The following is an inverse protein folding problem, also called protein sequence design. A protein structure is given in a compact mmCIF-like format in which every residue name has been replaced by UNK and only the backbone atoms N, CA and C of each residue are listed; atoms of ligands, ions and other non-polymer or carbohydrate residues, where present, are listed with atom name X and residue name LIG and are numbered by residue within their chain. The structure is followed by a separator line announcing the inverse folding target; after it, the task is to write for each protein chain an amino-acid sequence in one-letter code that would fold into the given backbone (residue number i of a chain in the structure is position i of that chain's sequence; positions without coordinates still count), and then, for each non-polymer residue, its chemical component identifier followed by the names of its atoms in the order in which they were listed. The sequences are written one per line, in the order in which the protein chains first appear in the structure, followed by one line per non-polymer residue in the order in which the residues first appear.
data_IF_312861682981
#
_entry.id   IF_312861682981
#
_cell.length_a   1.000
_cell.length_b   1.000
_cell.length_c   1.000
_cell.angle_alpha   90.00
_cell.angle_beta   90.00
_cell.angle_gamma   90.00
#
_symmetry.space_group_name_H-M   'P 1'
#
loop_
_entity.id
_entity.type
_entity.pdbx_description
1 polymer ?
#
# COMPACT_ATOMS: atom_id res chain seq x y z
N UNK A 1 59.44 -23.04 -0.07
CA UNK A 1 58.77 -22.18 0.87
C UNK A 1 57.50 -21.82 -0.10
N UNK A 2 58.15 -21.49 -1.49
CA UNK A 2 56.71 -20.74 -2.60
C UNK A 2 56.12 -21.89 -2.81
N UNK A 3 56.25 -22.92 -2.94
CA UNK A 3 55.18 -24.23 -3.29
C UNK A 3 54.31 -24.21 -1.69
N UNK A 4 54.16 -24.17 -0.43
CA UNK A 4 53.58 -24.15 0.11
C UNK A 4 52.77 -23.08 0.34
N UNK A 5 53.19 -21.55 0.00
CA UNK A 5 52.35 -20.30 0.02
C UNK A 5 51.60 -20.14 -1.36
N UNK A 6 51.67 -20.93 -2.13
CA UNK A 6 50.82 -20.89 -3.33
C UNK A 6 49.56 -21.75 -3.19
N UNK A 7 50.02 -22.92 -2.14
CA UNK A 7 49.40 -23.99 -1.44
C UNK A 7 48.19 -23.30 -0.52
N UNK A 8 48.61 -22.21 0.03
CA UNK A 8 47.60 -21.78 1.28
C UNK A 8 47.01 -20.41 0.38
N UNK A 9 47.54 -19.48 -0.77
CA UNK A 9 46.65 -18.85 -1.12
C UNK A 9 46.16 -19.34 -2.14
N UNK A 10 45.72 -20.67 -2.79
CA UNK A 10 44.76 -21.70 -3.58
C UNK A 10 44.03 -21.89 -2.15
N UNK A 11 43.57 -22.09 -0.82
CA UNK A 11 42.82 -22.15 -0.02
C UNK A 11 41.86 -21.21 -0.03
N UNK A 12 43.01 -20.07 0.58
CA UNK A 12 42.38 -18.61 1.31
C UNK A 12 41.73 -18.16 -0.26
N UNK A 13 41.60 -18.86 -1.38
CA UNK A 13 41.08 -18.10 -2.54
C UNK A 13 39.66 -18.63 -2.56
N UNK A 14 40.14 -20.18 -2.54
CA UNK A 14 38.42 -21.03 -2.53
C UNK A 14 37.25 -20.65 -1.38
N UNK A 15 38.22 -20.39 -0.33
CA UNK A 15 37.02 -19.78 1.30
C UNK A 15 36.66 -18.97 1.23
N UNK A 16 37.21 -17.49 0.24
CA UNK A 16 36.67 -16.42 -0.25
C UNK A 16 35.67 -16.48 -1.04
N UNK A 17 35.72 -17.35 -2.10
CA UNK A 17 35.03 -17.86 -3.24
C UNK A 17 33.47 -18.58 -2.35
N UNK A 18 33.79 -19.58 -1.71
CA UNK A 18 32.65 -19.91 -1.26
C UNK A 18 31.82 -19.05 0.35
N UNK A 19 32.50 -17.97 0.53
CA UNK A 19 31.72 -16.99 1.42
C UNK A 19 31.04 -15.91 0.20
N UNK A 20 31.92 -15.60 -0.98
CA UNK A 20 30.89 -14.62 -1.58
C UNK A 20 29.45 -15.50 -2.20
N UNK A 21 29.54 -17.18 -2.36
CA UNK A 21 28.23 -17.50 -3.12
C UNK A 21 27.87 -17.74 -2.02
N UNK A 22 27.80 -17.79 -0.31
CA UNK A 22 27.08 -17.97 0.66
C UNK A 22 26.15 -16.75 0.62
N UNK A 23 27.22 -15.88 0.76
CA UNK A 23 26.67 -14.29 0.96
C UNK A 23 25.56 -13.79 -0.40
N UNK A 24 26.28 -14.46 -1.66
CA UNK A 24 25.37 -13.90 -2.43
C UNK A 24 23.95 -14.62 -2.67
N UNK A 25 23.66 -16.06 -2.01
CA UNK A 25 22.90 -16.90 -1.77
C UNK A 25 21.67 -16.83 -0.58
N UNK A 26 22.45 -15.82 0.24
CA UNK A 26 22.08 -15.32 1.53
C UNK A 26 20.54 -14.14 0.85
N UNK A 27 21.26 -13.33 0.27
CA UNK A 27 20.89 -12.20 -0.48
C UNK A 27 19.37 -12.87 -1.67
N UNK A 28 19.98 -13.58 -2.47
CA UNK A 28 18.81 -14.24 -3.03
C UNK A 28 17.87 -14.77 -2.28
N UNK A 29 17.87 -15.37 -0.98
CA UNK A 29 17.04 -15.83 -0.39
C UNK A 29 16.21 -14.81 0.19
N UNK A 30 16.55 -13.53 0.66
CA UNK A 30 16.52 -12.76 1.62
C UNK A 30 15.88 -11.72 0.25
N UNK A 31 16.11 -11.26 -1.39
CA UNK A 31 15.14 -10.69 -1.87
C UNK A 31 13.88 -11.50 -2.39
N UNK A 32 13.78 -13.09 -1.90
CA UNK A 32 12.62 -13.74 -2.38
C UNK A 32 11.64 -13.83 -1.27
N UNK A 33 11.99 -13.27 0.28
CA UNK A 33 11.35 -12.96 1.07
C UNK A 33 9.93 -12.01 0.91
N UNK A 34 8.85 -12.09 1.27
CA UNK A 34 7.32 -11.21 0.96
C UNK A 34 7.73 -10.28 1.82
N UNK A 35 7.33 -8.78 1.72
CA UNK A 35 7.34 -7.52 2.70
C UNK A 35 6.41 -7.99 3.60
N UNK A 36 4.83 -8.11 3.27
CA UNK A 36 4.04 -8.86 4.32
C UNK A 36 4.05 -10.26 4.54
N UNK A 37 4.00 -10.95 5.68
CA UNK A 37 3.65 -12.20 5.81
C UNK A 37 1.90 -12.95 4.98
N UNK A 38 2.01 -13.97 4.42
CA UNK A 38 0.89 -14.42 3.61
C UNK A 38 -0.18 -14.80 4.71
N UNK A 39 -0.19 -14.60 6.35
CA UNK A 39 -0.88 -14.49 7.24
C UNK A 39 -1.21 -13.51 8.46
N UNK A 40 -0.75 -12.20 8.18
CA UNK A 40 -0.45 -11.64 8.96
C UNK A 40 -2.12 -11.10 9.71
N UNK A 41 -3.19 -11.06 8.51
CA UNK A 41 -4.31 -10.94 9.25
C UNK A 41 -4.51 -11.73 10.53
N UNK A 42 -4.05 -12.96 10.79
CA UNK A 42 -4.07 -14.02 12.07
C UNK A 42 -3.03 -13.86 12.94
N UNK A 43 -2.01 -12.83 12.89
CA UNK A 43 -0.78 -12.85 13.43
C UNK A 43 -0.62 -11.54 14.33
N UNK A 44 -1.38 -10.32 13.50
CA UNK A 44 -1.69 -8.94 13.34
C UNK A 44 -2.25 -8.58 15.35
N UNK A 45 -2.13 -8.25 16.08
CA UNK A 45 -2.83 -7.83 17.35
C UNK A 45 -3.52 -6.89 17.09
N UNK A 46 -4.75 -6.85 17.42
CA UNK A 46 -5.20 -5.61 17.44
C UNK A 46 -6.71 -5.16 18.51
N UNK A 47 -6.89 -3.86 19.03
CA UNK A 47 -7.13 -3.21 19.99
C UNK A 47 -8.31 -2.61 20.17
N UNK A 48 -9.17 -3.01 19.07
CA UNK A 48 -10.37 -2.96 19.16
C UNK A 48 -11.41 -3.78 18.05
N UNK A 49 -12.68 -3.58 18.08
CA UNK A 49 -13.66 -4.75 17.76
C UNK A 49 -13.46 -4.30 15.88
N UNK A 50 -13.80 -3.08 15.91
CA UNK A 50 -13.83 -2.93 14.29
C UNK A 50 -12.67 -3.23 13.60
N UNK A 51 -11.50 -2.23 14.31
CA UNK A 51 -9.93 -3.27 13.64
C UNK A 51 -10.14 -4.87 13.65
N UNK A 52 -10.84 -5.72 14.66
CA UNK A 52 -10.39 -6.80 14.34
C UNK A 52 -11.57 -7.63 13.28
N UNK A 53 -12.25 -7.13 12.62
CA UNK A 53 -13.51 -6.96 12.34
C UNK A 53 -12.81 -7.02 10.51
N UNK A 54 -12.62 -5.87 10.00
CA UNK A 54 -11.76 -5.68 9.06
C UNK A 54 -10.27 -5.89 8.96
N UNK A 55 -9.31 -6.65 9.80
CA UNK A 55 -8.38 -7.26 9.90
C UNK A 55 -8.43 -8.47 9.26
N UNK A 56 -10.03 -8.75 9.76
CA UNK A 56 -9.97 -10.13 8.93
C UNK A 56 -10.12 -10.63 7.45
N UNK A 57 -9.71 -11.31 6.55
CA UNK A 57 -10.36 -11.65 4.93
C UNK A 57 -11.78 -11.43 5.48
N UNK A 58 -11.93 -10.83 4.36
CA UNK A 58 -13.74 -10.84 3.53
C UNK A 58 -13.98 -11.77 3.11
N UNK A 59 -15.34 -11.11 3.04
CA UNK A 59 -16.23 -12.65 2.55
C UNK A 59 -15.83 -13.48 1.29
N UNK A 60 -15.17 -12.65 -0.10
CA UNK A 60 -15.36 -13.11 -1.15
C UNK A 60 -13.93 -13.87 -1.44
N UNK A 61 -14.46 -14.76 -1.87
CA UNK A 61 -12.77 -15.43 -2.86
C UNK A 61 -12.34 -14.67 -3.86
N UNK A 62 -10.59 -14.57 -3.57
CA UNK A 62 -10.11 -13.69 -4.53
C UNK A 62 -9.52 -14.20 -5.84
N UNK A 63 -9.71 -13.91 -6.55
CA UNK A 63 -8.85 -13.96 -8.15
C UNK A 63 -8.06 -13.25 -8.33
N UNK A 64 -6.64 -13.54 -9.32
CA UNK A 64 -5.71 -12.51 -9.86
C UNK A 64 -6.11 -12.46 -11.38
N UNK A 65 -5.29 -11.31 -11.91
CA UNK A 65 -5.06 -11.21 -13.25
C UNK A 65 -3.78 -10.09 -13.51
N UNK A 66 -2.72 -10.18 -14.63
CA UNK A 66 -1.64 -9.98 -14.33
C UNK A 66 -1.41 -9.68 -16.55
N UNK A 67 -0.99 -8.60 -16.48
CA UNK A 67 -0.20 -8.19 -17.87
C UNK A 67 0.95 -7.87 -17.85
N UNK A 68 1.94 -8.30 -18.42
CA UNK A 68 3.12 -8.13 -18.68
C UNK A 68 3.61 -6.72 -19.67
N UNK A 69 4.49 -5.74 -19.50
CA UNK A 69 4.73 -4.29 -20.22
C UNK A 69 6.18 -4.02 -20.18
N UNK A 70 6.52 -3.87 -21.18
CA UNK A 70 8.01 -2.74 -21.28
C UNK A 70 8.06 -2.16 -20.54
N UNK A 71 6.99 -1.25 -20.17
CA UNK A 71 7.62 -0.01 -19.46
C UNK A 71 7.61 -0.61 -18.13
N UNK A 72 8.68 1.17 -17.34
CA UNK A 72 8.91 0.94 -16.09
C UNK A 72 8.62 -0.21 -15.05
N UNK A 73 6.99 -0.06 -15.50
CA UNK A 73 6.19 -0.69 -14.39
C UNK A 73 6.33 -2.31 -14.28
N UNK A 74 7.31 -2.63 -15.01
CA UNK A 74 7.18 -4.33 -15.48
C UNK A 74 5.67 -4.72 -16.05
N UNK A 75 4.98 -5.33 -14.81
CA UNK A 75 3.56 -5.93 -14.45
C UNK A 75 2.47 -4.75 -13.84
N UNK A 76 1.44 -4.86 -14.80
CA UNK A 76 0.09 -4.48 -13.81
C UNK A 76 -0.17 -6.17 -13.00
N UNK A 77 -0.53 -5.93 -11.87
CA UNK A 77 -1.09 -6.59 -10.98
C UNK A 77 -2.90 -6.43 -10.61
N UNK A 78 -3.44 -7.27 -11.02
CA UNK A 78 -5.02 -6.55 -10.59
C UNK A 78 -5.76 -8.34 -9.83
N UNK A 79 -6.12 -7.73 -8.35
CA UNK A 79 -6.56 -9.00 -7.33
C UNK A 79 -8.43 -8.27 -7.31
N UNK A 80 -9.02 -9.30 -7.10
CA UNK A 80 -10.41 -8.86 -7.41
C UNK A 80 -11.42 -9.69 -7.06
N UNK A 81 -12.12 -9.25 -6.46
CA UNK A 81 -13.47 -10.71 -5.88
C UNK A 81 -14.01 -11.45 -7.15
N UNK A 82 -13.83 -12.85 -6.99
CA UNK A 82 -14.07 -14.03 -8.13
C UNK A 82 -15.46 -13.98 -8.57
N UNK A 83 -16.37 -13.60 -8.02
CA UNK A 83 -17.34 -13.82 -8.16
C UNK A 83 -17.63 -12.49 -9.36
N UNK A 84 -16.86 -11.46 -9.88
CA UNK A 84 -16.81 -9.83 -10.99
C UNK A 84 -16.63 -11.30 -12.61
N UNK A 85 -16.26 -12.44 -12.27
CA UNK A 85 -15.99 -13.34 -13.24
C UNK A 85 -17.97 -13.38 -13.84
N UNK A 86 -18.39 -13.70 -12.82
CA UNK A 86 -19.92 -14.12 -13.53
C UNK A 86 -20.81 -13.12 -13.07
N UNK A 87 -20.87 -11.39 -12.40
CA UNK A 87 -21.51 -10.79 -11.89
C UNK A 87 -21.90 -9.59 -13.31
N UNK A 88 -22.83 -9.03 -13.38
CA UNK A 88 -22.63 -7.50 -14.13
C UNK A 88 -22.75 -6.35 -13.14
N UNK A 89 -22.27 -6.74 -12.02
CA UNK A 89 -21.72 -5.81 -10.91
C UNK A 89 -21.06 -4.83 -10.68
N UNK A 90 -20.74 -3.31 -10.63
CA UNK A 90 -19.38 -2.98 -10.75
C UNK A 90 -18.95 -3.06 -9.19
N UNK A 91 -17.54 -2.87 -8.82
CA UNK A 91 -17.02 -3.16 -8.43
C UNK A 91 -15.89 -1.71 -7.58
N UNK A 92 -15.69 -1.01 -6.64
CA UNK A 92 -15.20 0.03 -6.19
C UNK A 92 -13.39 -0.46 -6.66
N UNK A 93 -12.63 0.74 -6.74
CA UNK A 93 -11.24 0.19 -7.02
C UNK A 93 -10.23 0.79 -6.02
N UNK A 94 -9.38 0.25 -5.34
CA UNK A 94 -8.10 0.57 -4.52
C UNK A 94 -6.78 0.61 -5.47
N UNK A 95 -6.12 1.72 -5.45
CA UNK A 95 -4.80 1.74 -6.03
C UNK A 95 -3.98 1.55 -5.25
N UNK A 96 -2.70 0.72 -5.61
CA UNK A 96 -1.38 0.72 -4.64
C UNK A 96 -0.75 1.62 -5.30
N UNK A 97 0.10 1.91 -4.42
CA UNK A 97 1.35 2.84 -4.73
C UNK A 97 2.65 1.98 -4.10
N UNK A 98 3.69 2.01 -4.36
CA UNK A 98 5.16 0.54 -4.05
C UNK A 98 5.40 1.76 -2.88
N UNK A 99 6.28 0.70 -2.03
CA UNK A 99 7.13 1.37 -1.39
C UNK A 99 8.72 1.18 -2.28
N UNK A 100 9.78 2.38 -1.72
CA UNK A 100 11.01 2.38 -2.50
C UNK A 100 11.73 0.59 -2.75
N UNK A 101 11.74 0.16 -3.84
CA UNK A 101 12.52 -1.26 -4.23
C UNK A 101 11.43 -2.24 -3.86
N UNK A 102 9.98 -2.09 -3.49
CA UNK A 102 9.13 -3.41 -3.10
C UNK A 102 7.77 -3.24 -4.12
N UNK A 103 8.20 -4.23 -4.79
CA UNK A 103 7.07 -4.27 -5.86
C UNK A 103 6.23 -5.06 -5.59
N UNK A 104 4.86 -4.96 -5.92
CA UNK A 104 3.65 -5.63 -5.25
C UNK A 104 3.77 -6.94 -5.90
N UNK A 105 4.80 -7.39 -6.09
CA UNK A 105 4.50 -8.99 -6.13
C UNK A 105 5.15 -9.30 -5.03
N UNK A 106 5.33 -8.93 -3.63
CA UNK A 106 6.04 -8.88 -2.45
C UNK A 106 5.11 -8.81 -1.76
N UNK A 107 4.08 -8.10 -1.68
CA UNK A 107 2.85 -8.38 -0.63
C UNK A 107 1.29 -8.56 -1.03
N UNK A 108 1.91 -9.45 -1.98
CA UNK A 108 0.42 -9.67 -2.68
C UNK A 108 -1.03 -10.02 -1.88
N UNK A 109 -0.79 -10.69 -0.72
CA UNK A 109 -1.32 -10.72 0.70
C UNK A 109 -2.05 -9.55 1.22
N UNK A 110 -1.73 -8.52 1.55
CA UNK A 110 -2.46 -7.25 1.30
C UNK A 110 -3.32 -6.96 0.36
N UNK A 111 -2.82 -6.93 -0.47
CA UNK A 111 -4.07 -6.62 -1.99
C UNK A 111 -4.99 -7.86 -2.39
N UNK A 112 -4.76 -8.84 -1.46
CA UNK A 112 -5.83 -10.41 -1.69
C UNK A 112 -6.61 -9.43 -0.73
N UNK A 113 -6.23 -9.02 0.65
CA UNK A 113 -7.08 -8.27 1.75
C UNK A 113 -8.02 -7.36 1.20
N UNK A 114 -7.34 -6.77 0.56
CA UNK A 114 -8.84 -5.87 0.13
C UNK A 114 -9.29 -6.03 -0.96
N UNK A 115 -8.91 -6.96 -1.85
CA UNK A 115 -9.98 -7.81 -2.54
C UNK A 115 -10.74 -8.58 -1.65
N UNK A 116 -10.47 -9.35 -0.97
CA UNK A 116 -11.97 -9.93 0.12
C UNK A 116 -12.92 -9.28 0.56
N UNK A 117 -12.02 -8.03 0.36
CA UNK A 117 -13.80 -6.88 1.09
C UNK A 117 -14.15 -6.18 -0.25
N UNK A 118 -14.00 -6.97 -1.68
CA UNK A 118 -15.38 -6.48 -2.31
C UNK A 118 -14.40 -5.28 -3.33
N UNK A 119 -13.33 -5.27 -3.37
CA UNK A 119 -12.46 -3.86 -4.00
C UNK A 119 -11.82 -4.73 -5.50
N UNK A 120 -11.53 -3.93 -6.55
CA UNK A 120 -10.79 -4.03 -7.44
C UNK A 120 -9.28 -3.81 -7.27
N UNK A 121 -8.81 -4.12 -6.75
CA UNK A 121 -7.27 -3.78 -6.09
C UNK A 121 -6.07 -3.90 -7.23
N UNK A 122 -5.42 -2.95 -7.96
CA UNK A 122 -4.71 -2.81 -8.71
C UNK A 122 -3.25 -1.78 -8.79
N UNK A 123 -2.25 -2.66 -9.05
CA UNK A 123 -0.90 -2.06 -8.94
C UNK A 123 -0.14 -2.26 -9.90
N UNK A 124 1.23 -1.99 -9.54
CA UNK A 124 2.34 -2.41 -10.54
C UNK A 124 3.94 -3.11 -9.69
N UNK A 125 4.70 -3.84 -10.46
CA UNK A 125 5.86 -4.15 -10.08
C UNK A 125 7.06 -2.93 -10.10
N UNK A 126 6.22 -1.38 -10.16
CA UNK A 126 7.87 -0.22 -10.21
C UNK A 126 8.33 -0.45 -8.73
N UNK A 127 9.71 0.09 -8.87
CA UNK A 127 10.31 0.33 -7.81
C UNK A 127 10.24 1.60 -7.35
N UNK A 128 10.38 3.10 -7.78
CA UNK A 128 9.67 4.52 -7.47
C UNK A 128 8.33 4.94 -8.04
N UNK A 129 7.76 5.17 -6.66
CA UNK A 129 6.42 5.80 -7.33
C UNK A 129 5.85 6.65 -6.34
N UNK A 130 6.73 7.35 -5.89
CA UNK A 130 6.80 8.64 -5.00
C UNK A 130 6.60 9.74 -6.32
N UNK A 131 6.45 9.70 -7.73
CA UNK A 131 5.83 10.57 -8.50
C UNK A 131 4.29 10.32 -9.09
N UNK A 132 3.58 8.78 -8.69
CA UNK A 132 2.31 8.36 -9.11
C UNK A 132 2.17 8.14 -10.25
N UNK A 133 3.33 8.07 -10.86
CA UNK A 133 3.24 7.35 -12.48
C UNK A 133 2.91 5.99 -12.50
N UNK A 134 3.19 4.92 -12.04
CA UNK A 134 2.70 4.06 -11.58
C UNK A 134 0.87 3.65 -11.26
N UNK A 135 0.31 4.86 -10.71
CA UNK A 135 -0.92 4.94 -10.25
C UNK A 135 -1.71 5.56 -11.22
N UNK A 136 -1.03 6.64 -12.24
CA UNK A 136 -1.68 6.72 -13.34
C UNK A 136 -2.18 5.81 -14.24
N UNK A 137 -1.11 4.84 -14.28
CA UNK A 137 -0.68 3.89 -15.59
C UNK A 137 -1.82 2.72 -14.75
N UNK A 138 -2.23 2.67 -13.51
CA UNK A 138 -2.79 1.51 -13.23
C UNK A 138 -4.43 2.21 -13.68
N UNK A 139 -4.65 3.21 -13.34
CA UNK A 139 -5.98 3.85 -13.71
C UNK A 139 -6.07 3.62 -15.70
N UNK A 140 -5.27 4.28 -16.30
CA UNK A 140 -5.60 3.90 -17.67
C UNK A 140 -5.78 2.53 -18.25
N UNK A 141 -4.83 1.52 -17.09
CA UNK A 141 -5.45 0.17 -17.41
C UNK A 141 -6.19 -0.62 -17.22
N UNK A 142 -7.39 -0.13 -16.18
CA UNK A 142 -8.61 -0.38 -16.05
C UNK A 142 -9.29 0.08 -16.69
N UNK A 143 -9.35 1.22 -17.11
CA UNK A 143 -10.49 1.97 -18.52
C UNK A 143 -10.15 1.64 -19.48
N UNK A 144 -9.14 1.06 -20.22
CA UNK A 144 -8.76 0.91 -21.22
C UNK A 144 -9.63 -0.58 -20.97
N UNK A 145 -9.43 -1.72 -20.09
CA UNK A 145 -10.00 -3.10 -19.63
C UNK A 145 -11.69 -2.82 -19.37
N UNK A 146 -12.20 -2.17 -18.86
CA UNK A 146 -13.35 -1.16 -18.61
C UNK A 146 -14.27 -1.23 -19.98
N UNK A 147 -13.53 -0.48 -20.69
CA UNK A 147 -14.60 0.13 -22.02
C UNK A 147 -14.64 -0.89 -23.20
N UNK A 148 -13.63 -2.03 -23.28
CA UNK A 148 -13.19 -2.74 -24.55
C UNK A 148 -13.49 -4.25 -23.82
N UNK A 149 -14.66 -4.70 -24.41
CA UNK A 149 -15.15 -6.35 -24.61
C UNK A 149 -14.02 -7.02 -24.54
N UNK A 150 -13.34 -6.51 -25.53
CA UNK A 150 -11.99 -7.13 -25.85
C UNK A 150 -10.77 -6.68 -26.33
N UNK A 151 -9.39 -7.13 -25.51
CA UNK A 151 -8.43 -6.33 -25.48
C UNK A 151 -7.70 -7.61 -26.59
N UNK A 152 -6.68 -7.16 -27.58
CA UNK A 152 -6.50 -7.96 -28.80
C UNK A 152 -7.52 -9.35 -28.94
N UNK A 153 -6.84 -10.21 -28.72
CA UNK A 153 -7.53 -11.48 -28.63
C UNK A 153 -8.58 -12.00 -27.41
N UNK A 154 -8.16 -11.94 -26.64
CA UNK A 154 -8.34 -11.63 -24.71
C UNK A 154 -9.71 -11.10 -24.59
N UNK A 155 -10.79 -11.94 -24.36
CA UNK A 155 -12.38 -11.23 -23.80
C UNK A 155 -11.78 -10.29 -22.13
N UNK A 156 -12.37 -9.43 -22.18
CA UNK A 156 -12.00 -8.29 -20.62
C UNK A 156 -12.93 -9.02 -19.81
N UNK A 157 -12.16 -9.50 -18.52
CA UNK A 157 -12.94 -9.58 -17.37
C UNK A 157 -13.61 -8.55 -16.79
N UNK A 158 -12.83 -7.38 -17.28
CA UNK A 158 -13.91 -6.63 -16.34
C UNK A 158 -14.46 -4.80 -16.61
N UNK A 159 -14.94 -5.78 -18.17
CA UNK A 159 -15.73 -5.04 -19.13
C UNK A 159 -16.93 -4.31 -18.77
N UNK A 160 -17.46 -3.22 -18.57
CA UNK A 160 -18.78 -2.39 -17.31
C UNK A 160 -18.28 -2.64 -16.15
N UNK A 161 -17.24 -3.12 -15.41
CA UNK A 161 -17.21 -3.55 -14.09
C UNK A 161 -16.49 -2.90 -13.38
N UNK A 162 -15.93 -1.86 -13.62
CA UNK A 162 -15.14 -1.21 -12.79
C UNK A 162 -16.29 -0.21 -12.40
N UNK A 163 -16.09 0.29 -11.14
CA UNK A 163 -17.14 1.44 -10.29
C UNK A 163 -15.91 2.36 -10.31
N UNK A 164 -15.39 3.62 -11.17
CA UNK A 164 -14.63 4.51 -11.41
C UNK A 164 -15.17 5.85 -10.38
N UNK A 165 -16.69 5.99 -9.65
CA UNK A 165 -16.78 6.85 -9.44
C UNK A 165 -16.82 6.85 -7.63
N UNK A 166 -15.97 5.13 -7.42
CA UNK A 166 -15.64 4.87 -6.09
C UNK A 166 -13.87 4.50 -6.18
N UNK A 167 -13.10 5.25 -6.13
CA UNK A 167 -11.49 4.88 -6.26
C UNK A 167 -11.03 5.27 -5.13
N UNK A 168 -10.17 4.51 -4.66
CA UNK A 168 -9.33 5.16 -3.49
C UNK A 168 -8.03 4.62 -3.65
N UNK A 169 -7.04 5.10 -2.90
CA UNK A 169 -5.57 4.81 -3.13
C UNK A 169 -4.63 4.32 -1.96
N UNK A 170 -4.00 3.56 -1.89
CA UNK A 170 -2.74 3.40 -0.75
C UNK A 170 -1.08 3.17 -1.28
N UNK A 171 -0.49 3.86 -0.41
CA UNK A 171 0.62 3.35 -0.18
C UNK A 171 1.38 3.59 0.80
N UNK A 172 2.78 3.13 0.69
CA UNK A 172 3.83 3.18 2.17
C UNK A 172 5.02 3.60 1.62
N UNK A 173 5.21 4.39 2.35
CA UNK A 173 7.29 5.29 2.49
C UNK A 173 7.38 6.03 1.18
N UNK A 174 8.20 5.79 0.41
CA UNK A 174 7.92 6.36 -1.22
C UNK A 174 6.50 6.08 -1.59
N UNK A 175 5.78 5.28 -1.71
CA UNK A 175 4.14 5.19 -1.96
C UNK A 175 3.51 5.74 -1.15
N UNK A 176 3.59 6.11 -0.40
CA UNK A 176 2.90 7.45 0.82
C UNK A 176 3.13 8.75 0.23
N UNK A 177 4.05 9.35 -0.33
CA UNK A 177 4.61 10.48 -1.27
C UNK A 177 3.58 10.10 -2.51
N UNK A 178 4.06 9.10 -3.59
CA UNK A 178 2.92 9.23 -4.46
C UNK A 178 1.55 8.96 -3.89
N UNK A 179 1.24 8.82 -2.83
CA UNK A 179 -0.28 8.54 -2.78
C UNK A 179 -0.42 10.15 -2.81
N UNK A 180 0.03 11.33 -2.01
CA UNK A 180 0.06 12.31 -2.19
C UNK A 180 -0.25 13.13 -3.42
N UNK A 181 0.84 12.60 -4.30
CA UNK A 181 1.52 13.23 -5.51
C UNK A 181 0.06 12.66 -6.68
N UNK A 182 -0.74 11.25 -6.41
CA UNK A 182 -1.96 10.97 -7.02
C UNK A 182 -3.07 11.99 -7.01
N UNK A 183 -2.90 12.43 -5.86
CA UNK A 183 -4.60 12.85 -5.55
C UNK A 183 -4.40 14.53 -5.95
N UNK A 184 -2.97 14.90 -5.91
CA UNK A 184 -2.77 16.51 -6.30
C UNK A 184 -2.26 17.01 -7.47
N UNK A 185 -1.46 15.95 -8.07
CA UNK A 185 -0.45 16.22 -9.31
C UNK A 185 -1.12 15.48 -10.52
N UNK A 186 -1.51 14.64 -10.91
CA UNK A 186 -1.84 13.74 -11.75
C UNK A 186 -2.80 13.85 -12.76
N UNK A 187 -3.25 13.17 -13.53
CA UNK A 187 -3.78 13.57 -15.05
C UNK A 187 -5.40 13.16 -14.16
N UNK A 188 -5.58 11.73 -13.87
CA UNK A 188 -6.94 11.57 -13.42
C UNK A 188 -6.82 11.45 -11.71
N UNK A 189 -5.71 12.87 -11.00
CA UNK A 189 -6.18 12.95 -9.79
C UNK A 189 -7.87 13.09 -8.81
N UNK A 190 -8.49 14.17 -9.87
CA UNK A 190 -10.11 14.32 -9.61
C UNK A 190 -10.89 12.57 -9.46
N UNK A 191 -10.07 11.96 -9.71
CA UNK A 191 -10.70 9.78 -9.74
C UNK A 191 -11.16 10.08 -8.32
N UNK A 192 -10.03 9.68 -7.38
CA UNK A 192 -9.81 9.63 -6.32
C UNK A 192 -10.70 9.98 -5.56
N UNK A 193 -11.52 9.18 -4.52
CA UNK A 193 -12.54 9.71 -3.55
C UNK A 193 -12.11 9.58 -2.38
N UNK A 194 -11.21 8.95 -2.18
CA UNK A 194 -10.44 8.67 -0.86
C UNK A 194 -8.81 8.36 -0.89
N UNK A 195 -8.27 8.89 0.08
CA UNK A 195 -6.50 7.95 0.22
C UNK A 195 -6.00 7.46 1.93
N UNK A 196 -4.75 6.96 1.50
CA UNK A 196 -4.37 6.01 2.46
C UNK A 196 -3.06 6.49 2.75
N UNK A 197 -2.11 6.79 3.77
CA UNK A 197 -0.71 7.27 3.47
C UNK A 197 -0.42 6.82 4.86
N UNK A 198 0.66 5.45 4.08
CA UNK A 198 1.24 4.96 5.56
C UNK A 198 2.89 5.36 5.30
N UNK A 199 3.23 5.48 6.30
CA UNK A 199 4.62 6.48 6.71
C UNK A 199 5.29 7.15 5.32
N UNK A 200 4.81 7.55 5.50
CA UNK A 200 4.83 9.11 4.23
C UNK A 200 6.15 9.37 4.64
N UNK A 201 7.10 9.36 3.57
CA UNK A 201 8.99 10.02 3.82
C UNK A 201 8.06 11.49 3.93
N UNK A 202 8.97 11.46 5.25
CA UNK A 202 8.54 13.45 5.74
C UNK A 202 9.04 14.38 4.55
N UNK A 203 8.87 15.49 4.94
CA UNK A 203 8.93 16.65 3.36
C UNK A 203 10.21 16.82 3.56
N UNK A 204 11.35 17.25 4.53
CA UNK A 204 12.42 17.49 4.56
C UNK A 204 12.96 16.36 3.91
N UNK A 205 13.29 15.23 4.01
CA UNK A 205 13.65 14.29 3.63
C UNK A 205 13.27 13.83 2.10
N UNK A 206 12.36 13.70 1.60
CA UNK A 206 11.36 13.88 0.35
C UNK A 206 12.04 14.64 -0.16
N UNK A 207 12.15 16.00 -0.23
CA UNK A 207 12.80 17.01 -1.24
C UNK A 207 14.15 16.83 -1.02
N UNK A 208 14.88 16.28 -0.48
CA UNK A 208 16.01 16.10 -0.27
C UNK A 208 16.38 15.11 -1.07
N UNK A 209 15.44 14.22 -2.19
CA UNK A 209 15.38 12.61 -2.53
C UNK A 209 14.83 13.26 -3.98
N UNK A 210 14.40 14.62 -3.77
CA UNK A 210 13.38 15.14 -5.15
C UNK A 210 12.70 13.80 -5.41
N UNK A 211 11.95 13.94 -4.32
CA UNK A 211 10.26 13.72 -4.11
C UNK A 211 9.06 14.33 -3.51
N UNK A 212 9.62 15.21 -3.66
CA UNK A 212 8.32 16.87 -3.50
C UNK A 212 6.92 16.38 -3.66
N UNK A 213 6.05 16.86 -2.72
CA UNK A 213 4.84 16.80 -2.46
C UNK A 213 4.33 17.57 -1.51
N UNK A 214 3.06 18.03 -1.95
CA UNK A 214 2.36 19.50 -1.38
C UNK A 214 1.31 18.99 -1.05
N UNK A 215 1.09 18.58 0.18
CA UNK A 215 -0.25 18.26 1.20
C UNK A 215 -1.07 19.05 1.39
N UNK A 216 -0.45 20.68 1.52
CA UNK A 216 -1.65 21.72 1.38
C UNK A 216 -2.65 21.41 -0.14
N UNK A 217 -2.59 20.51 -0.56
CA UNK A 217 -3.20 20.53 -1.92
C UNK A 217 -4.59 19.54 -1.87
N UNK A 218 -4.11 18.54 -1.06
CA UNK A 218 -4.86 17.60 -0.48
C UNK A 218 -6.29 18.00 -0.58
N UNK A 219 -7.74 17.31 -1.19
CA UNK A 219 -8.96 17.86 -1.16
C UNK A 219 -9.68 16.36 -1.34
N UNK A 220 -9.44 15.46 -0.92
CA UNK A 220 -10.27 14.50 -0.70
C UNK A 220 -10.26 14.15 0.49
N UNK A 221 -11.17 13.36 1.31
CA UNK A 221 -10.65 12.30 3.19
C UNK A 221 -9.21 11.60 2.75
N UNK A 222 -8.59 12.16 4.05
CA UNK A 222 -7.59 10.84 4.00
C UNK A 222 -6.97 10.76 5.17
N UNK A 223 -6.35 9.22 5.28
CA UNK A 223 -6.18 8.99 6.50
C UNK A 223 -4.39 8.64 6.22
N UNK A 224 -3.82 8.88 7.57
CA UNK A 224 -2.35 9.08 7.87
C UNK A 224 -2.16 7.91 8.63
N UNK A 225 -0.92 7.16 8.59
CA UNK A 225 -0.32 6.19 9.36
C UNK A 225 0.63 5.89 9.34
N UNK A 226 1.52 6.09 10.72
CA UNK A 226 2.92 5.55 10.13
C UNK A 226 3.28 5.27 12.03
N UNK A 227 4.35 4.18 12.19
CA UNK A 227 4.88 3.24 13.38
C UNK A 227 5.40 4.71 14.33
N UNK A 228 5.42 4.03 15.10
CA UNK A 228 6.06 4.59 16.88
C UNK A 228 6.48 3.55 17.47
N UNK A 229 7.70 3.87 17.26
CA UNK A 229 8.68 2.99 17.83
C UNK A 229 9.44 2.46 17.03
N UNK A 230 10.29 1.17 16.78
CA UNK A 230 10.58 -0.31 16.15
C UNK A 230 11.54 0.57 14.92
N UNK A 231 11.90 2.22 14.82
CA UNK A 231 12.79 2.44 13.62
C UNK A 231 12.18 2.59 12.35
N UNK A 232 10.80 3.33 12.92
CA UNK A 232 9.76 3.82 11.71
C UNK A 232 10.28 5.49 11.77
N UNK A 233 10.33 5.77 12.81
CA UNK A 233 11.08 8.01 12.99
C UNK A 233 12.09 8.02 12.07
N UNK A 234 12.60 7.23 11.61
CA UNK A 234 14.12 7.77 10.17
C UNK A 234 13.46 8.09 9.14
N UNK A 235 12.03 7.43 8.84
CA UNK A 235 11.09 7.77 7.62
C UNK A 235 10.19 9.35 8.34
N UNK A 236 9.68 9.17 9.14
CA UNK A 236 8.72 10.34 9.51
C UNK A 236 8.27 10.15 11.12
N UNK A 237 8.95 11.18 11.74
CA UNK A 237 8.75 11.13 13.40
C UNK A 237 6.89 11.73 13.30
N UNK A 238 6.79 11.49 15.32
CA UNK A 238 5.27 11.69 15.07
C UNK A 238 5.33 13.00 14.95
N UNK A 239 6.00 14.21 15.07
CA UNK A 239 6.19 15.71 14.66
C UNK A 239 5.93 15.88 13.25
N UNK A 240 6.48 15.11 12.38
CA UNK A 240 6.49 15.56 11.20
C UNK A 240 5.18 14.98 10.48
N UNK A 241 4.72 13.81 10.76
CA UNK A 241 3.52 13.08 10.61
C UNK A 241 2.26 14.58 10.47
N UNK A 242 2.49 14.83 12.35
CA UNK A 242 1.79 15.62 12.77
C UNK A 242 1.30 16.94 12.29
N UNK A 243 2.61 17.70 11.11
CA UNK A 243 2.72 18.46 10.35
C UNK A 243 2.56 18.66 9.26
N UNK A 244 2.70 17.05 8.78
CA UNK A 244 2.05 16.76 7.03
C UNK A 244 0.36 16.95 7.71
N UNK A 245 -0.42 16.16 8.54
CA UNK A 245 -1.69 16.51 8.76
C UNK A 245 -2.38 17.74 9.41
N UNK A 246 -1.57 19.00 9.56
CA UNK A 246 -2.03 20.51 9.77
C UNK A 246 -1.99 20.80 8.34
N UNK A 247 -1.14 20.39 7.18
CA UNK A 247 -1.30 21.38 6.34
C UNK A 247 -2.55 21.10 5.10
N UNK A 248 -2.97 19.35 5.79
CA UNK A 248 -3.86 18.77 4.71
C UNK A 248 -5.61 20.05 4.98
N UNK A 249 -5.58 20.24 3.79
CA UNK A 249 -7.31 21.17 4.14
C UNK A 249 -8.59 20.14 4.35
N UNK A 250 -8.45 19.28 4.17
CA UNK A 250 -9.36 18.33 3.84
C UNK A 250 -9.50 17.60 5.13
N UNK A 251 -11.01 16.84 5.31
CA UNK A 251 -11.17 15.65 5.85
C UNK A 251 -10.43 14.89 6.46
N UNK A 252 -9.42 14.28 7.85
CA UNK A 252 -8.31 13.87 7.67
C UNK A 252 -8.75 12.99 8.96
N UNK A 253 -7.82 11.72 8.81
CA UNK A 253 -7.22 11.35 10.64
C UNK A 253 -5.94 10.72 10.62
N UNK A 254 -5.37 10.84 11.58
CA UNK A 254 -4.01 10.47 12.00
C UNK A 254 -3.81 9.57 13.26
N UNK A 255 -3.08 8.48 13.11
CA UNK A 255 -2.86 7.79 14.26
C UNK A 255 -1.23 7.03 13.86
N UNK A 256 -0.69 6.53 15.06
CA UNK A 256 0.84 5.63 14.93
C UNK A 256 0.81 4.43 15.64
N UNK A 257 0.68 3.57 15.02
CA UNK A 257 1.27 2.45 15.53
C UNK A 257 2.29 1.71 16.68
N UNK A 258 2.10 1.71 18.16
CA UNK A 258 3.15 1.34 18.92
C UNK A 258 3.84 0.20 18.36
N UNK A 259 5.30 0.22 18.70
CA UNK A 259 5.78 -1.19 18.65
C UNK A 259 6.27 -1.36 16.88
N UNK A 260 5.84 -0.44 15.80
CA UNK A 260 5.84 -1.04 14.86
C UNK A 260 7.18 -0.40 13.80
N UNK A 261 7.72 -1.10 13.65
CA UNK A 261 8.83 -0.82 12.61
C UNK A 261 8.46 -0.72 10.78
N UNK A 262 8.91 0.25 10.62
CA UNK A 262 9.06 0.88 9.17
C UNK A 262 8.03 -0.01 7.97
N UNK A 263 8.64 -1.08 8.01
CA UNK A 263 8.02 -2.19 6.88
C UNK A 263 7.22 -2.83 7.33
N UNK A 264 6.82 -3.12 8.47
CA UNK A 264 5.10 -3.65 9.05
C UNK A 264 3.71 -2.65 8.87
N UNK A 265 4.42 -1.37 8.69
CA UNK A 265 3.51 -0.18 8.68
C UNK A 265 2.73 -0.98 7.58
N UNK A 266 3.01 -1.61 6.62
CA UNK A 266 2.59 -1.80 5.39
C UNK A 266 1.22 -2.82 5.47
N UNK A 267 1.18 -3.43 6.69
CA UNK A 267 0.39 -4.14 7.05
C UNK A 267 -0.26 -4.52 8.67
N UNK A 268 0.05 -4.03 9.19
CA UNK A 268 -0.02 -3.68 10.98
C UNK A 268 -1.31 -3.18 11.02
N UNK A 269 -1.70 -1.98 10.67
CA UNK A 269 -2.58 -1.63 10.92
C UNK A 269 -3.61 -1.70 9.87
N UNK A 270 -3.74 -2.57 8.83
CA UNK A 270 -4.36 -2.83 8.06
C UNK A 270 -6.59 -2.76 8.00
N UNK A 271 -6.43 -3.54 9.27
CA UNK A 271 -7.58 -3.44 10.16
C UNK A 271 -8.86 -1.91 9.70
N UNK A 272 -7.83 -0.90 10.35
CA UNK A 272 -8.28 0.39 9.88
C UNK A 272 -8.16 0.77 8.38
N UNK A 273 -7.19 0.61 7.76
CA UNK A 273 -7.24 1.26 6.30
C UNK A 273 -8.07 0.52 5.71
N UNK A 274 -8.54 -1.00 6.02
CA UNK A 274 -9.69 -1.62 4.79
C UNK A 274 -11.48 -0.84 5.60
N UNK A 275 -11.53 -0.89 7.28
CA UNK A 275 -12.20 0.20 7.65
C UNK A 275 -12.89 1.50 6.92
N UNK A 276 -11.62 2.40 6.62
CA UNK A 276 -11.33 3.48 5.96
C UNK A 276 -12.03 3.22 4.68
N UNK A 277 -11.78 2.17 4.00
CA UNK A 277 -12.30 2.42 2.76
C UNK A 277 -13.43 2.05 2.13
N UNK A 278 -14.05 0.47 3.01
CA UNK A 278 -15.26 0.26 3.28
C UNK A 278 -15.82 1.33 4.07
N UNK A 279 -15.73 2.29 5.07
CA UNK A 279 -16.59 3.59 5.03
C UNK A 279 -16.33 4.60 3.60
N UNK A 280 -15.61 4.87 3.56
CA UNK A 280 -16.16 5.93 1.82
C UNK A 280 -16.11 5.39 0.86
N UNK A 281 -15.82 4.18 0.93
CA UNK A 281 -16.18 3.80 -1.19
C UNK A 281 -17.47 2.88 -0.96
N UNK A 282 -17.56 2.36 0.69
CA UNK A 282 -18.98 1.64 0.61
C UNK A 282 -20.01 1.76 1.03
N UNK A 283 -20.07 3.02 1.76
CA UNK A 283 -20.83 3.48 2.83
C UNK A 283 -20.79 2.42 3.88
N UNK A 284 -19.97 1.76 4.44
CA UNK A 284 -20.11 0.54 5.03
C UNK A 284 -19.97 1.51 6.57
N UNK A 285 -21.59 2.01 7.38
CA UNK A 285 -21.70 2.64 8.62
C UNK A 285 -21.07 1.68 9.68
N UNK A 286 -20.90 0.45 9.81
CA UNK A 286 -20.27 -0.32 11.16
C UNK A 286 -18.56 0.36 11.07
N UNK A 287 -17.95 0.45 9.74
CA UNK A 287 -16.97 0.81 9.37
C UNK A 287 -16.64 2.63 10.03
N UNK A 288 -17.43 3.24 9.70
CA UNK A 288 -17.36 4.20 9.99
C UNK A 288 -17.29 4.68 11.48
N UNK A 289 -18.00 4.03 12.21
CA UNK A 289 -17.57 3.97 13.50
C UNK A 289 -16.36 4.09 13.98
N UNK A 290 -15.15 3.34 13.59
CA UNK A 290 -13.72 3.74 13.92
C UNK A 290 -13.53 4.98 13.99
N UNK A 291 -14.04 5.99 12.73
CA UNK A 291 -13.46 7.21 12.77
C UNK A 291 -14.59 8.62 12.93
N UNK A 292 -15.86 7.90 13.67
CA UNK A 292 -16.91 9.08 13.74
C UNK A 292 -17.94 8.61 15.16
N UNK A 293 -18.83 9.71 15.17
CA UNK A 293 -20.09 9.14 16.54
C UNK A 293 -19.00 9.99 17.64
N UNK A 294 -19.73 9.47 18.89
CA UNK A 294 -19.19 10.43 19.71
C UNK A 294 -18.04 9.51 20.56
N UNK A 295 -17.55 8.51 20.28
CA UNK A 295 -16.69 7.29 20.97
C UNK A 295 -15.81 6.97 19.51
N UNK A 296 -15.11 7.64 18.56
CA UNK A 296 -14.27 6.70 17.69
C UNK A 296 -13.63 5.65 17.74
N UNK A 297 -13.14 4.52 17.53
CA UNK A 297 -12.66 3.03 17.95
C UNK A 297 -11.45 3.73 18.05
N UNK A 298 -10.98 4.27 17.09
CA UNK A 298 -9.64 4.42 16.70
C UNK A 298 -9.05 5.42 18.27
N UNK A 299 -9.44 6.55 18.86
CA UNK A 299 -9.53 7.52 19.22
C UNK A 299 -9.04 6.42 21.36
N UNK A 300 -9.88 5.32 21.17
CA UNK A 300 -9.31 4.88 22.25
C UNK A 300 -8.82 3.60 22.43
N UNK A 301 -8.31 3.34 21.28
CA UNK A 301 -7.37 2.39 20.99
C UNK A 301 -5.75 2.15 21.07
N UNK A 302 -5.73 1.23 22.30
CA UNK A 302 -4.25 1.19 22.95
C UNK A 302 -3.32 1.03 22.18
N UNK A 303 -3.37 0.16 20.76
CA UNK A 303 -2.36 -0.24 20.13
C UNK A 303 -2.03 1.17 19.61
N UNK A 304 -2.43 2.12 19.30
CA UNK A 304 -2.02 3.45 18.38
C UNK A 304 -1.69 4.16 19.95
N UNK A 305 -1.21 5.29 19.78
CA UNK A 305 -0.97 6.81 19.69
C UNK A 305 -1.27 8.02 18.79
N UNK A 306 -0.80 8.87 19.05
CA UNK A 306 -1.19 10.30 18.58
C UNK A 306 -2.00 10.36 17.73
N UNK A 307 -3.35 9.66 18.32
CA UNK A 307 -4.50 9.55 17.36
C UNK A 307 -5.15 11.08 17.40
N UNK A 308 -5.72 12.02 16.17
CA UNK A 308 -6.19 12.62 15.47
C UNK A 308 -7.47 12.40 14.44
N UNK A 309 -8.60 13.28 14.63
CA UNK A 309 -9.30 13.21 13.58
C UNK A 309 -10.15 14.68 13.70
N UNK A 310 -10.29 14.94 12.26
CA UNK A 310 -11.10 16.17 11.69
C UNK A 310 -11.79 15.82 10.30
N UNK A 311 -13.22 15.43 10.49
CA UNK A 311 -14.34 15.63 9.80
C UNK A 311 -15.05 16.71 9.84
N UNK A 312 -15.51 16.59 9.14
CA UNK A 312 -16.61 17.76 8.67
C UNK A 312 -17.83 17.13 9.36
N UNK A 313 -18.51 18.07 10.01
CA UNK A 313 -20.03 17.56 10.99
C UNK A 313 -21.18 17.61 9.70
#
# INVERSE_FOLDING_TARGET
MEMKMKKVLKIVGVIILIAAIAVIAVMIWLSKKPAAPENYQKTTETGGEIEAKYMADGPYEVAEHQDGTLLEFQVFRVYYPKELETTDRKYPVIVICNGSGIPLSKYPAVARHYASWGFIVVGTDEKNAWNAFGAEMSIRYLERWNENEKIEDAKSIFYQKVDFDHVGIVGHSQGGVGVINAITDTTHKDIYKTAVSLSPTNQELAHNLFWDYDASKVNIPILLISGAGGGDDWVVTGEQLAAIYDEIPSEKAMMRRKNTPHNEVLYRPDGYVTAWFMWQLQGDEEAAKAFTGDSPEVLANDQYQDQQIHLNK
#
